data_IF_238062627991
#
_entry.id   IF_238062627991
#
_cell.length_a   1.000
_cell.length_b   1.000
_cell.length_c   1.000
_cell.angle_alpha   90.00
_cell.angle_beta   90.00
_cell.angle_gamma   90.00
#
_symmetry.space_group_name_H-M   'P 1'
#
loop_
_entity.id
_entity.type
_entity.pdbx_description
1 polymer ?
#
# COMPACT_ATOMS: atom_id res chain seq x y z
N UNK A 1 -2.68 4.53 -27.42
CA UNK A 1 -3.43 4.88 -26.33
C UNK A 1 -2.56 4.98 -25.31
N UNK A 2 -1.82 5.91 -25.00
CA UNK A 2 -0.55 6.40 -24.47
C UNK A 2 -0.98 7.57 -23.51
N UNK A 3 -1.56 6.78 -22.44
CA UNK A 3 -1.57 7.37 -21.14
C UNK A 3 -0.09 7.82 -20.62
N UNK A 4 -0.09 9.02 -20.66
CA UNK A 4 0.88 9.69 -19.89
C UNK A 4 0.55 9.79 -18.65
N UNK A 5 1.07 8.81 -17.68
CA UNK A 5 0.70 8.99 -16.43
C UNK A 5 1.12 10.12 -15.46
N UNK A 6 0.24 11.36 -15.35
CA UNK A 6 1.07 12.73 -14.97
C UNK A 6 1.44 12.46 -13.60
N UNK A 7 2.65 12.95 -13.58
CA UNK A 7 3.29 13.41 -12.51
C UNK A 7 2.16 14.56 -11.96
N UNK A 8 1.39 14.22 -10.65
CA UNK A 8 1.24 15.31 -9.77
C UNK A 8 -0.02 14.91 -8.19
N UNK A 9 -0.46 13.64 -8.29
CA UNK A 9 -0.91 13.53 -6.88
C UNK A 9 -1.04 11.90 -6.59
N UNK A 10 0.20 11.22 -6.77
CA UNK A 10 -0.06 9.83 -6.24
C UNK A 10 -0.57 9.54 -4.51
N UNK A 11 -1.80 9.07 -4.86
CA UNK A 11 -3.26 9.33 -3.76
C UNK A 11 -2.01 7.85 -2.52
N UNK A 12 -2.75 8.44 -1.42
CA UNK A 12 -2.40 7.82 -0.46
C UNK A 12 -2.57 6.05 -0.28
N UNK A 13 -3.38 5.85 -1.39
CA UNK A 13 -3.76 4.42 -2.27
C UNK A 13 -2.70 3.72 -3.01
N UNK A 14 -2.14 4.83 -3.91
CA UNK A 14 -0.68 4.53 -4.71
C UNK A 14 0.40 3.51 -3.70
N UNK A 15 0.47 4.54 -2.90
CA UNK A 15 1.36 4.30 -1.84
C UNK A 15 1.45 3.50 -0.96
N UNK A 16 0.36 3.24 -0.68
CA UNK A 16 0.21 1.76 0.37
C UNK A 16 0.38 0.92 -0.83
N UNK A 17 -0.11 0.49 -1.94
CA UNK A 17 -0.12 -0.34 -3.07
C UNK A 17 1.40 -0.47 -3.27
N UNK A 18 2.00 0.43 -3.45
CA UNK A 18 3.82 0.62 -3.77
C UNK A 18 4.29 -0.39 -2.50
N UNK A 19 3.72 -0.09 -1.38
CA UNK A 19 4.63 -0.18 -0.25
C UNK A 19 4.20 -1.57 -0.09
N UNK A 20 3.11 -2.71 -0.09
CA UNK A 20 2.33 -3.93 0.02
C UNK A 20 3.23 -4.24 -1.30
N UNK A 21 3.19 -4.65 -1.89
CA UNK A 21 3.80 -5.36 -3.31
C UNK A 21 5.41 -5.33 -3.00
N UNK A 22 6.02 -4.02 -2.61
CA UNK A 22 7.44 -4.29 -2.21
C UNK A 22 7.70 -5.24 -1.31
N UNK A 23 6.75 -5.61 -0.31
CA UNK A 23 7.18 -6.17 1.53
C UNK A 23 6.64 -7.49 1.60
N UNK A 24 5.10 -7.62 0.56
CA UNK A 24 4.96 -8.93 0.53
C UNK A 24 5.28 -10.38 0.58
N UNK A 25 6.53 -10.15 -0.74
CA UNK A 25 7.19 -10.77 -0.94
C UNK A 25 8.79 -10.96 -0.04
N UNK A 26 8.83 -9.98 1.14
CA UNK A 26 10.26 -10.06 1.73
C UNK A 26 9.87 -11.44 2.25
N UNK A 27 10.70 -12.43 2.54
CA UNK A 27 10.85 -13.33 4.02
C UNK A 27 10.60 -12.55 5.01
N UNK A 28 9.94 -13.09 6.03
CA UNK A 28 9.66 -12.48 7.29
C UNK A 28 9.00 -11.63 8.12
N UNK A 29 8.83 -10.38 6.87
CA UNK A 29 7.96 -9.37 7.07
C UNK A 29 6.03 -10.51 7.36
N UNK A 30 5.74 -9.62 8.42
CA UNK A 30 4.19 -9.82 8.85
C UNK A 30 3.24 -8.89 8.34
N UNK A 31 2.49 -9.13 8.87
CA UNK A 31 1.20 -7.91 8.38
C UNK A 31 1.72 -7.21 9.38
N UNK A 32 2.28 -7.03 10.32
CA UNK A 32 2.58 -5.84 11.48
C UNK A 32 3.33 -4.58 10.72
N UNK A 33 4.07 -5.46 9.97
CA UNK A 33 5.19 -4.45 9.60
C UNK A 33 4.85 -3.65 8.16
N UNK A 34 4.05 -4.02 7.28
CA UNK A 34 3.80 -3.61 6.06
C UNK A 34 2.31 -2.36 6.45
N UNK A 35 1.82 -2.91 8.04
CA UNK A 35 0.94 -1.57 8.16
C UNK A 35 1.67 -0.77 9.17
N UNK A 36 2.71 -1.18 9.83
CA UNK A 36 3.80 0.01 10.51
C UNK A 36 4.06 0.81 8.92
N UNK A 37 4.80 0.47 7.96
CA UNK A 37 5.16 1.33 6.97
C UNK A 37 4.26 1.69 6.11
N UNK A 38 2.80 1.59 6.14
CA UNK A 38 1.87 2.46 5.29
C UNK A 38 1.37 3.57 6.64
N UNK A 39 1.16 3.23 8.18
CA UNK A 39 1.63 4.14 8.37
C UNK A 39 2.57 5.84 8.32
N UNK A 40 4.02 4.97 8.13
CA UNK A 40 5.33 5.77 8.32
C UNK A 40 4.85 6.26 6.58
N UNK A 41 4.94 5.59 5.50
CA UNK A 41 4.92 6.05 4.16
C UNK A 41 3.53 7.32 3.79
N UNK A 42 2.39 6.30 3.77
CA UNK A 42 1.06 7.12 3.52
C UNK A 42 0.20 8.29 4.92
N UNK A 43 1.18 8.54 5.70
CA UNK A 43 0.59 9.03 6.60
C UNK A 43 -0.66 8.86 7.15
N UNK A 44 -0.79 7.53 7.35
CA UNK A 44 -2.43 6.83 7.22
C UNK A 44 -2.87 6.62 8.96
N UNK A 45 -3.80 6.67 9.72
CA UNK A 45 -4.02 6.17 11.12
C UNK A 45 -3.76 4.47 11.34
N UNK A 46 -3.45 3.91 12.10
CA UNK A 46 -3.39 2.49 12.57
C UNK A 46 -4.65 1.82 11.67
N UNK A 47 -5.80 2.49 12.11
CA UNK A 47 -7.33 2.28 11.37
C UNK A 47 -7.20 1.91 10.01
N UNK A 48 -6.75 3.36 9.33
CA UNK A 48 -6.73 3.77 7.98
C UNK A 48 -6.03 2.18 7.27
N UNK A 49 -4.58 2.68 7.73
CA UNK A 49 -3.49 1.35 7.08
C UNK A 49 -4.49 -0.25 6.94
N UNK A 50 -4.70 -0.39 8.59
CA UNK A 50 -5.67 -1.50 8.42
C UNK A 50 -6.88 -2.04 6.79
N UNK A 51 -7.59 -1.32 6.92
CA UNK A 51 -8.75 -0.98 5.65
C UNK A 51 -7.74 -0.87 4.33
N UNK A 52 -6.25 -0.02 4.44
CA UNK A 52 -5.77 -0.09 3.14
C UNK A 52 -5.30 -1.46 2.92
N UNK A 53 -4.68 -2.36 3.62
CA UNK A 53 -4.10 -3.49 4.12
C UNK A 53 -5.06 -4.55 3.59
N UNK A 54 -5.99 -4.76 3.72
CA UNK A 54 -7.49 -5.65 3.56
C UNK A 54 -8.06 -5.54 2.22
N UNK A 55 -8.65 -3.68 1.74
CA UNK A 55 -8.53 -3.22 0.11
C UNK A 55 -7.29 -3.71 -0.56
N UNK A 56 -6.12 -3.68 -0.56
CA UNK A 56 -5.01 -4.33 -1.85
C UNK A 56 -5.08 -5.23 -1.62
N UNK A 57 -5.13 -6.05 -0.34
CA UNK A 57 -5.00 -7.65 -0.45
C UNK A 57 -5.94 -8.35 -1.40
N UNK A 58 -6.97 -7.99 -1.03
CA UNK A 58 -8.50 -8.01 -1.93
C UNK A 58 -8.12 -8.09 -3.02
N UNK A 59 -7.96 -6.83 -3.76
CA UNK A 59 -7.59 -6.35 -5.10
C UNK A 59 -6.75 -7.28 -5.79
N UNK A 60 -5.38 -7.75 -4.93
CA UNK A 60 -4.28 -8.85 -5.36
C UNK A 60 -4.49 -10.23 -5.28
N UNK A 61 -5.30 -10.57 -4.72
CA UNK A 61 -6.03 -11.87 -4.95
C UNK A 61 -7.24 -12.56 -6.16
N UNK A 62 -7.25 -11.96 -6.77
CA UNK A 62 -8.52 -11.58 -7.95
C UNK A 62 -7.65 -11.79 -8.86
#
# INVERSE_FOLDING_TARGET
>A
MDIIKSESTETKMDKATRVYLKMRNQEGVRRKDIIAEFINTCGLTPAGASTYYQKIKSKQVK
#
